data_IF_220079094767
#
_entry.id   IF_220079094767
#
_cell.length_a   1.000
_cell.length_b   1.000
_cell.length_c   1.000
_cell.angle_alpha   90.00
_cell.angle_beta   90.00
_cell.angle_gamma   90.00
#
_symmetry.space_group_name_H-M   'P 1'
#
loop_
_entity.id
_entity.type
_entity.pdbx_description
1 polymer ?
#
# COMPACT_ATOMS: atom_id res chain seq x y z
N UNK A 1 3.05 1.89 33.04
CA UNK A 1 2.59 1.62 31.26
C UNK A 1 4.19 0.84 31.01
N UNK A 2 4.04 -0.30 30.83
CA UNK A 2 4.70 -1.23 30.36
C UNK A 2 4.75 -2.00 28.98
N UNK A 3 5.65 -1.19 27.95
CA UNK A 3 6.12 -1.25 26.67
C UNK A 3 6.15 0.15 25.87
N UNK A 4 5.82 0.25 24.76
CA UNK A 4 5.95 1.36 24.07
C UNK A 4 4.18 1.01 23.25
N UNK A 5 3.66 2.46 23.59
CA UNK A 5 2.47 2.42 22.63
C UNK A 5 2.67 2.65 21.10
N UNK A 6 1.47 1.64 20.94
CA UNK A 6 1.33 2.24 19.37
C UNK A 6 1.05 3.31 19.06
N UNK A 7 1.28 3.83 17.98
CA UNK A 7 0.92 5.93 18.08
C UNK A 7 0.35 5.68 16.39
N UNK A 8 -0.58 6.47 16.07
CA UNK A 8 -1.15 6.71 14.66
C UNK A 8 -1.22 8.14 14.80
N UNK A 9 -0.44 8.75 14.08
CA UNK A 9 -0.21 10.04 13.98
C UNK A 9 -0.97 10.87 12.22
N UNK A 10 -1.93 11.54 12.38
CA UNK A 10 -2.22 12.03 11.04
C UNK A 10 -2.33 13.55 10.75
N UNK A 11 -1.77 13.53 9.95
CA UNK A 11 -1.39 15.05 8.94
C UNK A 11 -2.08 15.35 7.45
N UNK A 12 -2.74 16.28 7.66
CA UNK A 12 -2.92 16.79 6.36
C UNK A 12 -1.84 17.32 5.53
N UNK A 13 -0.97 17.46 5.55
CA UNK A 13 0.36 18.35 5.16
C UNK A 13 1.02 16.61 4.73
N UNK A 14 1.65 17.32 3.15
CA UNK A 14 2.54 16.24 2.60
C UNK A 14 4.10 16.23 2.49
N UNK A 15 4.68 17.41 3.49
CA UNK A 15 5.66 17.28 3.78
C UNK A 15 6.02 17.16 5.65
N UNK A 16 6.83 15.43 5.38
CA UNK A 16 7.23 14.80 6.72
C UNK A 16 8.54 14.86 6.96
N UNK A 17 8.90 15.23 7.83
CA UNK A 17 10.43 15.19 7.95
C UNK A 17 11.02 13.79 7.60
N UNK A 18 12.16 14.04 7.44
CA UNK A 18 13.13 12.86 6.62
C UNK A 18 13.22 11.73 7.83
N UNK A 19 13.72 12.41 8.96
CA UNK A 19 13.82 11.62 10.64
C UNK A 19 12.46 10.97 10.81
N UNK A 20 11.82 11.89 10.83
CA UNK A 20 9.91 11.10 10.87
C UNK A 20 9.65 10.16 9.95
N UNK A 21 9.77 10.07 8.84
CA UNK A 21 9.24 9.25 7.50
C UNK A 21 10.24 8.06 7.83
N UNK A 22 11.59 8.25 8.48
CA UNK A 22 11.78 6.99 8.39
C UNK A 22 11.72 6.08 9.56
N UNK A 23 10.61 6.36 10.87
CA UNK A 23 10.44 6.09 12.15
C UNK A 23 9.37 5.73 12.08
N UNK A 24 8.28 5.90 10.98
CA UNK A 24 7.09 5.57 10.85
C UNK A 24 6.80 4.81 9.41
N UNK A 25 5.51 4.16 9.47
CA UNK A 25 4.96 3.62 8.26
C UNK A 25 3.87 4.49 7.49
N UNK A 26 4.79 5.16 6.54
CA UNK A 26 2.96 6.54 6.31
C UNK A 26 2.53 5.46 4.98
N UNK A 27 1.39 5.95 5.77
CA UNK A 27 0.06 5.31 4.92
C UNK A 27 -0.89 6.64 4.16
N UNK A 28 -1.69 6.58 3.30
CA UNK A 28 -2.24 7.49 2.57
C UNK A 28 -3.55 6.67 2.59
N UNK A 29 -4.89 7.53 3.03
CA UNK A 29 -5.70 6.77 2.58
C UNK A 29 -6.27 7.07 0.55
N UNK A 30 -6.98 5.29 0.70
CA UNK A 30 -6.82 4.64 -0.48
C UNK A 30 -8.45 6.24 -1.19
N UNK A 31 -7.92 6.96 -2.51
CA UNK A 31 -9.30 7.59 -3.36
C UNK A 31 -9.95 6.92 -3.89
N UNK A 32 -11.33 6.33 -3.34
CA UNK A 32 -12.02 5.43 -3.80
C UNK A 32 -13.67 6.13 -4.24
N UNK A 33 -14.05 6.01 -4.95
CA UNK A 33 -15.46 7.03 -5.51
C UNK A 33 -16.34 5.86 -4.78
N UNK A 34 -16.24 4.81 -4.71
CA UNK A 34 -17.60 3.62 -4.23
C UNK A 34 -17.57 3.75 -2.53
N UNK A 35 -16.06 3.95 -1.77
CA UNK A 35 -16.37 4.03 -0.68
C UNK A 35 -16.32 5.50 0.01
N UNK A 36 -16.21 6.84 -0.53
CA UNK A 36 -16.57 8.30 -0.74
C UNK A 36 -17.76 7.81 -0.65
N UNK A 37 -18.99 7.12 -1.91
CA UNK A 37 -20.33 7.26 -1.98
C UNK A 37 -20.97 6.63 -0.55
N UNK A 38 -20.30 5.71 -0.10
CA UNK A 38 -20.85 4.87 0.64
C UNK A 38 -20.77 5.53 2.43
N UNK A 39 -19.61 5.90 2.50
CA UNK A 39 -18.89 7.22 3.44
C UNK A 39 -20.03 8.22 3.78
N UNK A 40 -20.29 8.94 2.43
CA UNK A 40 -21.35 10.05 2.62
C UNK A 40 -22.95 9.81 2.58
N UNK A 41 -23.04 8.25 2.06
CA UNK A 41 -24.42 7.68 2.58
C UNK A 41 -24.58 7.45 4.16
N UNK A 42 -23.56 6.93 4.51
CA UNK A 42 -23.89 6.08 5.97
C UNK A 42 -23.17 7.85 6.88
N UNK A 43 -22.47 8.92 6.86
CA UNK A 43 -22.86 10.06 7.29
C UNK A 43 -24.15 10.66 7.50
N UNK A 44 -25.02 10.72 6.30
CA UNK A 44 -26.49 10.69 5.81
C UNK A 44 -27.86 10.28 7.23
N UNK A 45 -27.26 8.82 6.95
CA UNK A 45 -28.07 8.06 7.78
C UNK A 45 -27.41 8.28 8.67
N UNK A 46 -26.49 8.04 9.74
CA UNK A 46 -26.30 8.49 11.28
C UNK A 46 -26.71 10.04 11.55
N UNK A 47 -27.04 11.32 10.47
CA UNK A 47 -27.32 12.20 10.80
C UNK A 47 -28.60 12.09 10.91
N UNK A 48 -29.77 11.73 10.29
CA UNK A 48 -31.14 11.68 9.98
C UNK A 48 -31.28 10.91 11.23
N UNK A 49 -30.99 9.55 12.08
CA UNK A 49 -31.33 8.83 12.86
C UNK A 49 -30.26 8.08 13.46
N UNK A 50 -29.64 8.62 14.95
CA UNK A 50 -28.21 7.78 15.17
C UNK A 50 -28.81 6.66 15.92
N UNK A 51 -30.26 6.53 16.88
CA UNK A 51 -30.06 5.24 16.88
C UNK A 51 -30.27 3.83 16.10
N UNK A 52 -31.08 4.07 15.15
CA UNK A 52 -31.31 3.11 13.95
C UNK A 52 -29.92 3.18 13.56
N UNK A 53 -29.24 3.86 13.24
CA UNK A 53 -27.62 3.86 12.54
C UNK A 53 -26.94 2.70 13.69
N UNK A 54 -27.20 2.81 14.80
CA UNK A 54 -26.26 1.92 16.42
C UNK A 54 -26.66 0.87 16.20
N UNK A 55 -28.35 0.79 15.71
CA UNK A 55 -28.70 -0.75 16.16
C UNK A 55 -28.69 -1.42 14.39
N UNK A 56 -28.21 -0.55 13.50
CA UNK A 56 -27.77 -1.19 12.63
C UNK A 56 -26.48 -1.74 11.89
N UNK A 57 -25.32 -0.96 12.94
CA UNK A 57 -24.11 -1.15 13.06
C UNK A 57 -24.31 -2.53 13.89
N UNK A 58 -24.58 -2.70 15.12
CA UNK A 58 -24.90 -3.60 15.99
C UNK A 58 -25.39 -5.08 15.48
N UNK A 59 -26.09 -4.95 14.08
CA UNK A 59 -26.62 -6.06 13.38
C UNK A 59 -26.10 -6.73 12.77
N UNK A 60 -24.79 -6.09 12.40
CA UNK A 60 -23.81 -6.67 10.85
C UNK A 60 -22.80 -7.67 11.67
N UNK A 61 -22.98 -8.88 11.04
CA UNK A 61 -22.41 -9.79 11.48
C UNK A 61 -21.21 -9.69 11.22
N UNK A 62 -20.30 -9.18 10.33
CA UNK A 62 -19.00 -9.09 10.10
C UNK A 62 -18.50 -8.41 10.90
N UNK A 63 -18.74 -6.97 11.32
CA UNK A 63 -18.37 -6.06 12.78
C UNK A 63 -18.49 -7.12 13.81
N UNK A 64 -19.29 -7.48 14.08
CA UNK A 64 -19.43 -8.90 15.48
C UNK A 64 -18.31 -9.36 15.15
N UNK A 65 -18.42 -10.23 14.47
CA UNK A 65 -17.30 -11.35 14.34
C UNK A 65 -15.62 -10.18 14.47
N UNK A 66 -15.67 -9.57 13.79
CA UNK A 66 -14.12 -8.92 14.14
C UNK A 66 -14.32 -7.96 15.38
N UNK A 67 -14.83 -7.92 16.20
CA UNK A 67 -14.86 -7.48 17.53
C UNK A 67 -14.90 -8.41 18.41
N UNK A 68 -15.35 -9.34 18.28
CA UNK A 68 -15.10 -10.66 18.76
C UNK A 68 -13.78 -11.50 18.51
N UNK A 69 -13.43 -11.32 17.60
CA UNK A 69 -11.97 -12.05 17.43
C UNK A 69 -10.93 -11.14 17.81
N UNK A 70 -11.07 -10.06 17.72
CA UNK A 70 -10.45 -8.30 19.03
C UNK A 70 -10.14 -8.83 20.20
N UNK A 71 -11.46 -9.04 20.41
CA UNK A 71 -11.63 -9.89 22.81
C UNK A 71 -10.68 -10.82 22.69
N UNK A 72 -11.12 -11.88 21.71
CA UNK A 72 -10.63 -12.82 21.87
C UNK A 72 -9.45 -13.25 21.85
N UNK A 73 -8.44 -11.96 20.79
CA UNK A 73 -7.00 -12.02 20.72
C UNK A 73 -6.15 -11.33 22.45
N UNK A 74 -7.32 -10.59 22.61
CA UNK A 74 -6.83 -10.14 23.78
C UNK A 74 -6.72 -10.97 25.35
N UNK A 75 -7.63 -11.61 25.31
CA UNK A 75 -8.21 -12.52 26.14
C UNK A 75 -7.04 -14.23 26.01
N UNK A 76 -6.78 -14.46 24.60
CA UNK A 76 -5.28 -15.26 24.86
C UNK A 76 -4.09 -14.71 25.21
N UNK A 77 -3.97 -13.59 25.97
CA UNK A 77 -2.51 -13.55 26.53
C UNK A 77 -1.61 -13.78 26.77
N UNK A 78 -1.53 -13.71 24.95
CA UNK A 78 0.39 -13.93 24.03
C UNK A 78 1.04 -12.75 24.74
N UNK A 79 2.22 -13.41 24.71
CA UNK A 79 3.59 -12.50 26.15
C UNK A 79 4.63 -12.45 24.55
N UNK A 80 4.39 -13.36 23.97
CA UNK A 80 5.74 -13.25 22.91
C UNK A 80 5.45 -14.17 21.62
N UNK A 81 5.93 -13.77 20.61
CA UNK A 81 5.88 -14.15 19.02
C UNK A 81 7.41 -14.54 18.50
N UNK A 82 7.29 -15.78 18.16
CA UNK A 82 8.81 -16.58 17.45
C UNK A 82 8.29 -16.37 15.97
N UNK A 83 9.52 -16.26 15.32
CA UNK A 83 9.66 -16.76 13.69
C UNK A 83 10.45 -17.65 13.53
N UNK A 84 10.16 -18.98 13.28
CA UNK A 84 10.84 -20.02 13.16
C UNK A 84 11.89 -19.88 11.55
N UNK A 85 11.39 -19.02 10.71
CA UNK A 85 12.12 -18.51 9.66
C UNK A 85 12.88 -17.65 9.48
N UNK A 86 13.51 -17.63 10.62
CA UNK A 86 15.07 -16.49 10.85
C UNK A 86 15.58 -16.09 9.94
N UNK A 87 16.30 -17.00 9.04
CA UNK A 87 17.44 -17.10 7.76
C UNK A 87 16.67 -16.50 6.77
N UNK A 88 15.34 -17.40 6.57
CA UNK A 88 14.57 -17.24 5.47
C UNK A 88 14.35 -15.44 5.49
N UNK A 89 13.83 -15.00 6.54
CA UNK A 89 13.27 -13.34 6.16
C UNK A 89 14.45 -12.55 5.91
N UNK A 90 15.47 -13.21 6.77
CA UNK A 90 17.07 -12.26 6.53
C UNK A 90 17.33 -12.37 5.16
N UNK A 91 17.59 -13.44 4.33
CA UNK A 91 18.15 -13.53 3.12
C UNK A 91 17.15 -12.86 2.31
N UNK A 92 15.65 -13.15 2.77
CA UNK A 92 14.52 -12.71 1.41
C UNK A 92 14.74 -11.28 1.64
N UNK A 93 14.89 -10.03 2.84
CA UNK A 93 14.84 -9.00 2.90
C UNK A 93 16.02 -8.41 2.47
N UNK A 94 17.45 -8.76 2.53
CA UNK A 94 18.50 -8.64 2.05
C UNK A 94 18.49 -8.93 0.23
N UNK A 95 17.82 -9.83 -0.16
CA UNK A 95 18.16 -9.86 -1.99
C UNK A 95 17.21 -9.02 -2.09
N UNK A 96 16.02 -8.41 -1.81
CA UNK A 96 15.34 -6.93 -2.10
C UNK A 96 16.14 -5.10 -2.24
N UNK A 97 17.10 -5.42 -1.48
CA UNK A 97 18.04 -4.32 -1.03
C UNK A 97 19.39 -4.25 -2.43
N UNK A 98 19.20 -3.89 -3.57
CA UNK A 98 20.19 -3.76 -3.89
C UNK A 98 21.79 -2.95 -3.39
N UNK A 99 21.61 -2.28 -2.69
CA UNK A 99 22.48 -1.72 -1.95
C UNK A 99 21.54 -1.15 -0.40
N UNK A 100 22.64 -1.40 1.49
CA UNK A 100 22.21 -1.50 2.12
C UNK A 100 22.43 -0.15 2.50
N UNK A 101 21.35 0.92 3.41
CA UNK A 101 21.23 1.83 3.86
C UNK A 101 21.30 1.82 5.43
N UNK A 102 21.42 2.87 6.16
CA UNK A 102 21.49 2.69 7.74
C UNK A 102 19.88 2.89 7.66
N UNK A 103 18.46 2.82 6.99
CA UNK A 103 17.18 2.71 7.18
C UNK A 103 16.77 1.38 7.07
N UNK A 104 17.47 0.75 6.44
CA UNK A 104 16.83 -0.99 6.35
C UNK A 104 16.96 -1.67 7.82
N UNK A 105 18.12 -1.02 8.45
CA UNK A 105 18.23 -1.52 10.24
C UNK A 105 16.56 -1.46 10.92
N UNK A 106 15.96 -0.08 10.32
CA UNK A 106 15.02 0.26 10.83
C UNK A 106 13.66 -0.61 10.61
N UNK A 107 13.80 -0.95 8.93
CA UNK A 107 12.84 -1.58 7.94
C UNK A 107 12.94 -2.62 8.48
N UNK A 108 13.68 -3.35 8.66
CA UNK A 108 13.85 -4.88 8.54
C UNK A 108 12.72 -5.29 10.51
N UNK A 109 12.76 -4.24 11.43
CA UNK A 109 12.42 -4.24 12.81
C UNK A 109 10.27 -4.05 12.41
N UNK A 110 10.08 -3.21 11.27
CA UNK A 110 9.13 -3.13 10.96
C UNK A 110 8.33 -4.09 10.05
N UNK A 111 8.92 -4.65 9.22
CA UNK A 111 8.79 -6.05 8.71
C UNK A 111 8.12 -6.86 9.89
N UNK A 112 9.28 -7.39 11.01
CA UNK A 112 9.39 -8.47 11.58
C UNK A 112 8.11 -8.02 12.55
N UNK A 113 7.47 -6.64 13.47
CA UNK A 113 6.81 -6.25 13.39
C UNK A 113 5.39 -6.87 12.99
N UNK A 114 5.22 -6.57 11.38
CA UNK A 114 4.09 -7.26 10.66
C UNK A 114 4.08 -8.26 10.67
N UNK A 115 5.03 -9.25 10.31
CA UNK A 115 5.11 -10.67 10.52
C UNK A 115 4.10 -11.13 11.91
N UNK A 116 4.90 -10.77 12.54
CA UNK A 116 4.30 -10.80 13.89
C UNK A 116 2.60 -10.26 14.25
N UNK A 117 2.41 -9.69 13.44
CA UNK A 117 1.08 -8.54 13.19
C UNK A 117 0.11 -9.99 12.83
N UNK A 118 0.27 -10.41 11.66
CA UNK A 118 -0.28 -11.63 11.15
C UNK A 118 -0.25 -13.07 11.90
N UNK A 119 0.94 -13.38 12.70
CA UNK A 119 0.74 -14.25 13.22
C UNK A 119 -0.10 -14.07 14.69
N UNK A 120 -0.32 -13.10 15.29
CA UNK A 120 -1.56 -13.31 16.40
C UNK A 120 -2.76 -12.46 15.98
N UNK A 121 -2.62 -12.22 14.36
CA UNK A 121 -4.31 -12.19 14.19
C UNK A 121 -4.77 -13.80 13.54
N UNK A 122 -3.43 -14.82 13.36
CA UNK A 122 -4.01 -16.16 12.69
C UNK A 122 -3.25 -16.79 14.03
N UNK A 123 -3.82 -16.42 15.21
CA UNK A 123 -3.11 -17.20 16.75
C UNK A 123 -3.67 -18.68 16.58
N UNK A 124 -5.18 -18.87 16.36
CA UNK A 124 -5.70 -20.43 16.53
C UNK A 124 -4.92 -21.57 15.59
N UNK A 125 -4.38 -20.48 14.38
CA UNK A 125 -3.93 -21.85 13.29
C UNK A 125 -2.49 -21.79 13.56
N UNK A 126 -1.54 -20.90 14.41
CA UNK A 126 -0.65 -21.24 14.83
C UNK A 126 -0.05 -22.07 15.69
N UNK A 127 1.16 -22.75 15.98
CA UNK A 127 1.36 -23.51 17.23
C UNK A 127 1.93 -22.70 18.39
N UNK A 128 1.65 -23.29 19.44
CA UNK A 128 1.53 -22.42 20.25
C UNK A 128 2.20 -23.34 22.01
N UNK A 129 3.05 -22.40 22.11
CA UNK A 129 3.82 -22.88 23.35
C UNK A 129 3.64 -21.97 24.67
N UNK A 130 2.63 -22.41 25.30
CA UNK A 130 2.17 -21.64 26.56
C UNK A 130 1.09 -20.36 26.27
N UNK A 131 2.06 -19.35 26.16
CA UNK A 131 2.01 -17.78 26.14
C UNK A 131 2.23 -17.37 25.17
N UNK A 132 3.32 -18.01 24.32
CA UNK A 132 4.58 -17.90 22.97
C UNK A 132 3.42 -18.44 21.60
N UNK A 133 3.53 -17.95 21.15
CA UNK A 133 3.14 -18.27 19.69
C UNK A 133 4.21 -18.06 18.64
N UNK A 134 4.58 -19.10 17.40
CA UNK A 134 5.44 -19.64 16.14
C UNK A 134 4.60 -18.85 15.07
N UNK A 135 4.88 -17.82 14.20
CA UNK A 135 4.59 -17.40 13.22
C UNK A 135 5.43 -18.38 12.17
N UNK A 136 4.27 -18.99 11.11
CA UNK A 136 4.57 -19.58 10.24
C UNK A 136 5.16 -19.02 8.71
N UNK A 137 5.37 -19.75 7.71
CA UNK A 137 5.29 -19.34 6.91
C UNK A 137 4.72 -18.38 5.76
N UNK A 138 3.54 -18.81 6.09
CA UNK A 138 2.30 -17.93 5.78
C UNK A 138 2.42 -16.09 6.34
N UNK A 139 2.38 -16.47 7.31
CA UNK A 139 2.84 -14.76 7.58
C UNK A 139 4.04 -14.10 7.54
N UNK A 140 4.76 -14.77 7.26
CA UNK A 140 6.36 -14.36 6.45
C UNK A 140 6.04 -14.15 5.16
N UNK A 141 5.42 -14.29 4.14
CA UNK A 141 4.76 -14.67 2.65
C UNK A 141 3.84 -12.82 2.67
N UNK A 142 2.71 -13.31 3.90
CA UNK A 142 1.89 -11.88 3.86
C UNK A 142 2.38 -10.64 4.11
N UNK A 143 3.20 -10.72 4.95
CA UNK A 143 4.22 -9.74 5.55
C UNK A 143 5.01 -9.16 4.46
N UNK A 144 5.74 -9.86 3.91
CA UNK A 144 6.61 -9.36 2.50
C UNK A 144 5.92 -9.12 1.44
N UNK A 145 4.61 -10.16 0.92
CA UNK A 145 3.76 -9.14 -0.10
C UNK A 145 3.19 -7.92 0.04
N UNK A 146 2.54 -7.48 1.73
CA UNK A 146 2.26 -5.88 2.25
C UNK A 146 3.62 -5.59 2.24
N UNK A 147 4.89 -5.75 2.38
CA UNK A 147 6.17 -4.83 2.88
C UNK A 147 6.51 -4.33 1.16
N UNK A 148 5.99 -5.43 0.29
CA UNK A 148 6.43 -4.66 -1.09
C UNK A 148 5.70 -3.55 -2.00
N UNK A 149 4.21 -3.42 -1.11
CA UNK A 149 3.40 -2.37 -1.54
C UNK A 149 3.80 -1.11 -0.81
N UNK A 150 4.21 -1.04 0.61
CA UNK A 150 4.94 0.31 1.11
C UNK A 150 6.46 0.47 0.77
N UNK A 151 7.07 -0.44 0.44
CA UNK A 151 8.38 -0.39 0.80
C UNK A 151 9.33 0.71 -0.39
N UNK A 152 8.53 0.90 -1.09
CA UNK A 152 8.67 1.50 -2.44
C UNK A 152 8.49 3.23 -2.23
N UNK A 153 7.56 3.63 -1.88
CA UNK A 153 7.47 4.97 -1.20
C UNK A 153 8.17 5.33 0.21
N UNK A 154 7.87 4.02 0.80
CA UNK A 154 9.47 4.56 2.27
C UNK A 154 10.84 4.64 1.75
N UNK A 155 11.13 3.69 0.97
CA UNK A 155 12.58 3.93 0.24
C UNK A 155 13.03 5.52 -0.30
N UNK A 156 11.58 5.42 -1.07
CA UNK A 156 12.08 7.45 -2.02
C UNK A 156 11.56 8.05 -0.76
N UNK A 157 11.13 7.97 0.08
CA UNK A 157 10.77 9.04 1.65
C UNK A 157 9.69 9.74 0.71
N UNK A 158 8.72 9.47 0.08
CA UNK A 158 7.57 9.96 -0.51
C UNK A 158 6.54 9.40 0.40
N UNK A 159 5.51 10.59 0.72
CA UNK A 159 4.02 10.21 1.28
C UNK A 159 3.47 9.12 0.02
N UNK A 160 2.82 8.28 0.34
CA UNK A 160 2.32 7.32 -0.49
C UNK A 160 1.74 7.64 -1.95
N UNK A 161 0.82 9.04 -1.15
CA UNK A 161 -0.58 9.76 -2.19
C UNK A 161 0.55 10.55 -3.58
N UNK A 162 1.81 10.93 -2.94
CA UNK A 162 2.50 11.22 -4.01
C UNK A 162 3.64 9.81 -4.98
N UNK A 163 3.38 9.27 -4.52
CA UNK A 163 4.01 7.88 -5.21
C UNK A 163 3.32 7.40 -6.07
N UNK A 164 1.74 6.98 -5.42
CA UNK A 164 0.68 6.67 -6.70
C UNK A 164 0.31 7.89 -7.77
N UNK A 165 0.21 9.30 -7.27
CA UNK A 165 -0.10 10.27 -8.31
C UNK A 165 0.95 10.34 -9.86
N UNK A 166 2.53 9.46 -8.96
CA UNK A 166 3.38 9.42 -10.21
C UNK A 166 2.89 8.29 -10.75
N UNK A 167 2.96 7.10 -10.22
CA UNK A 167 2.59 6.06 -11.08
C UNK A 167 1.10 5.39 -11.80
N UNK A 168 0.21 6.37 -11.07
CA UNK A 168 -1.47 6.29 -12.18
C UNK A 168 -1.55 7.43 -12.84
N UNK A 169 -1.25 8.77 -12.59
CA UNK A 169 -0.73 9.72 -13.86
C UNK A 169 -0.15 10.34 -14.20
N UNK A 170 0.92 10.38 -13.68
CA UNK A 170 2.55 11.09 -14.59
C UNK A 170 2.93 10.25 -15.41
N UNK A 171 3.33 8.68 -14.74
CA UNK A 171 3.77 7.75 -16.52
C UNK A 171 2.81 7.62 -17.18
N UNK A 172 1.38 7.46 -17.00
CA UNK A 172 0.54 6.88 -18.21
C UNK A 172 0.73 7.83 -18.43
N UNK A 173 0.13 9.46 -18.17
CA UNK A 173 0.00 10.47 -19.08
C UNK A 173 1.27 10.92 -20.28
N UNK A 174 2.51 10.35 -19.42
CA UNK A 174 3.44 10.69 -20.71
C UNK A 174 3.67 9.36 -21.23
N UNK A 175 3.27 8.47 -21.24
CA UNK A 175 3.61 6.86 -21.93
C UNK A 175 2.24 7.01 -23.30
N UNK A 176 1.20 7.91 -22.54
CA UNK A 176 0.33 7.71 -23.66
C UNK A 176 0.41 8.68 -24.90
N UNK A 177 1.54 10.01 -24.42
CA UNK A 177 2.12 11.01 -25.28
C UNK A 177 3.16 10.24 -26.31
N UNK A 178 4.03 9.52 -25.77
CA UNK A 178 4.99 8.96 -26.53
C UNK A 178 4.44 7.37 -27.11
N UNK A 179 3.39 6.87 -27.46
CA UNK A 179 2.65 6.44 -28.37
C UNK A 179 2.55 5.17 -27.39
N UNK A 180 2.69 4.92 -25.99
CA UNK A 180 2.63 3.38 -25.43
C UNK A 180 3.71 3.02 -25.25
N UNK A 181 4.67 3.60 -25.36
CA UNK A 181 6.59 3.19 -25.42
C UNK A 181 6.89 3.41 -24.00
N UNK A 182 6.88 1.87 -22.89
CA UNK A 182 7.54 2.26 -21.50
C UNK A 182 8.64 2.77 -21.76
N UNK A 183 8.81 3.86 -20.38
CA UNK A 183 10.47 4.75 -20.08
C UNK A 183 11.35 3.42 -20.11
N UNK A 184 12.07 3.23 -21.48
CA UNK A 184 13.66 2.82 -21.26
C UNK A 184 14.22 3.62 -21.41
N UNK A 185 15.58 3.64 -20.35
CA UNK A 185 16.70 4.35 -20.49
C UNK A 185 17.05 5.04 -21.57
N UNK A 186 17.57 3.69 -22.84
CA UNK A 186 17.99 4.08 -24.01
C UNK A 186 16.92 4.83 -24.72
N UNK A 187 15.55 5.42 -24.72
CA UNK A 187 15.03 5.51 -25.87
C UNK A 187 14.70 6.87 -25.14
N UNK A 188 15.55 8.11 -24.16
CA UNK A 188 14.79 9.10 -23.87
C UNK A 188 14.98 10.53 -24.84
N UNK A 189 16.16 10.69 -25.72
CA UNK A 189 16.29 10.91 -27.15
C UNK A 189 15.43 10.59 -28.14
N UNK A 190 14.50 12.07 -27.76
CA UNK A 190 13.48 12.60 -28.91
C UNK A 190 12.13 12.33 -28.16
N UNK A 191 11.43 11.96 -27.31
CA UNK A 191 10.45 11.49 -26.68
C UNK A 191 10.16 13.03 -25.62
N UNK A 192 8.46 13.01 -26.21
CA UNK A 192 7.84 14.30 -26.00
C UNK A 192 7.40 14.68 -24.20
N UNK A 193 8.30 15.66 -23.16
CA UNK A 193 7.60 15.56 -22.54
C UNK A 193 6.56 16.11 -21.86
N UNK A 194 5.86 16.07 -20.98
CA UNK A 194 4.53 16.39 -20.45
C UNK A 194 4.03 17.62 -19.44
N UNK A 195 3.35 18.35 -19.92
CA UNK A 195 3.50 19.65 -19.22
C UNK A 195 1.94 19.51 -17.98
N UNK A 196 2.13 20.58 -16.91
CA UNK A 196 1.44 20.33 -15.54
C UNK A 196 0.00 20.03 -16.03
N UNK A 197 -0.52 20.84 -17.18
CA UNK A 197 -1.76 21.12 -17.78
C UNK A 197 -2.13 19.60 -18.12
N UNK A 198 -1.19 18.79 -18.74
CA UNK A 198 -2.02 17.58 -19.25
C UNK A 198 -1.57 16.41 -18.25
N UNK A 199 -0.90 16.66 -16.63
CA UNK A 199 -0.96 15.95 -15.72
C UNK A 199 -2.37 16.46 -15.05
N UNK A 200 -2.82 18.03 -14.61
CA UNK A 200 -4.35 17.98 -14.26
C UNK A 200 -5.36 17.58 -14.89
N UNK A 201 -5.25 17.42 -16.54
CA UNK A 201 -6.47 17.05 -17.24
C UNK A 201 -6.50 15.48 -17.02
N UNK A 202 -5.44 14.83 -17.19
CA UNK A 202 -5.70 13.26 -16.86
C UNK A 202 -5.88 13.19 -15.26
N UNK A 203 -5.38 13.84 -14.35
CA UNK A 203 -6.17 12.95 -12.98
C UNK A 203 -7.68 13.47 -12.97
N UNK A 204 -7.95 14.55 -13.60
CA UNK A 204 -9.37 14.73 -13.79
C UNK A 204 -9.87 13.95 -13.97
N UNK A 205 -9.67 13.49 -15.31
CA UNK A 205 -10.46 12.04 -15.80
C UNK A 205 -10.14 11.19 -15.32
N UNK A 206 -9.53 10.33 -14.69
CA UNK A 206 -9.40 9.11 -13.51
C UNK A 206 -10.61 9.49 -12.46
N UNK A 207 -10.04 10.97 -11.73
CA UNK A 207 -10.94 10.86 -10.27
C UNK A 207 -11.80 11.58 -10.53
N UNK A 208 -12.65 12.26 -11.44
CA UNK A 208 -13.25 13.47 -11.33
C UNK A 208 -13.28 14.71 -10.61
N UNK A 209 -12.03 15.02 -9.97
CA UNK A 209 -11.50 15.79 -9.24
C UNK A 209 -10.22 16.63 -9.73
N UNK A 210 -10.12 18.03 -9.49
CA UNK A 210 -8.99 19.12 -9.88
C UNK A 210 -8.20 19.08 -8.82
N UNK A 211 -7.25 18.58 -9.16
CA UNK A 211 -5.98 18.58 -8.08
C UNK A 211 -5.45 20.20 -8.39
N UNK A 212 -5.29 20.63 -6.89
CA UNK A 212 -4.43 21.90 -7.08
C UNK A 212 -3.31 22.24 -7.57
N UNK A 213 -3.34 23.42 -8.52
CA UNK A 213 -2.06 23.27 -9.47
C UNK A 213 -0.95 23.93 -8.56
N UNK A 214 -0.90 24.81 -7.85
CA UNK A 214 -0.44 25.05 -6.56
C UNK A 214 0.59 23.99 -5.63
N UNK A 215 -0.49 22.91 -5.60
CA UNK A 215 -0.23 21.77 -4.79
C UNK A 215 1.25 21.24 -5.69
N UNK A 216 0.56 20.59 -6.74
CA UNK A 216 1.52 19.93 -7.68
C UNK A 216 2.51 20.64 -7.99
N UNK A 217 2.54 22.05 -8.30
CA UNK A 217 3.75 22.81 -8.37
C UNK A 217 4.65 22.71 -7.48
N UNK A 218 4.51 23.69 -6.33
CA UNK A 218 5.19 23.58 -4.88
C UNK A 218 5.79 22.49 -4.13
N UNK A 219 5.06 21.50 -4.70
CA UNK A 219 5.24 20.14 -3.19
C UNK A 219 5.40 19.04 -4.21
N UNK A 220 4.49 18.54 -4.79
CA UNK A 220 4.43 17.30 -5.43
C UNK A 220 5.67 16.79 -6.75
N UNK A 221 5.48 17.74 -7.19
CA UNK A 221 6.81 17.75 -8.32
C UNK A 221 7.75 18.06 -8.20
N UNK A 222 8.23 18.75 -6.88
CA UNK A 222 9.45 18.92 -6.41
C UNK A 222 10.29 18.04 -5.71
N UNK A 223 9.08 17.19 -4.43
CA UNK A 223 9.15 15.81 -4.19
C UNK A 223 10.22 14.87 -5.30
N UNK A 224 8.92 14.78 -6.21
CA UNK A 224 9.43 13.79 -7.22
C UNK A 224 10.80 13.73 -7.62
N UNK A 225 10.81 15.09 -7.96
CA UNK A 225 12.32 15.59 -8.52
C UNK A 225 13.22 15.36 -7.70
N UNK A 226 12.99 15.43 -6.16
CA UNK A 226 14.19 15.28 -5.39
C UNK A 226 14.28 13.58 -5.04
N UNK A 227 13.18 12.76 -5.14
CA UNK A 227 13.01 11.23 -5.17
C UNK A 227 13.85 11.10 -6.35
N UNK A 228 13.99 11.80 -7.87
CA UNK A 228 15.09 11.50 -9.09
C UNK A 228 14.03 10.14 -9.83
N UNK A 229 12.62 10.78 -9.70
CA UNK A 229 11.43 9.90 -10.38
C UNK A 229 11.35 10.99 -11.69
N UNK A 230 11.36 12.43 -11.51
CA UNK A 230 11.09 13.42 -12.39
C UNK A 230 12.56 13.87 -12.89
N UNK A 231 12.18 14.48 -14.07
CA UNK A 231 13.07 15.65 -14.25
C UNK A 231 12.29 17.00 -14.55
N UNK A 232 12.80 17.97 -14.76
CA UNK A 232 11.73 19.13 -15.24
C UNK A 232 12.56 20.21 -15.95
N UNK A 233 12.48 20.39 -17.26
CA UNK A 233 13.12 21.24 -18.58
C UNK A 233 12.50 21.87 -19.26
N UNK A 234 12.92 23.20 -19.15
CA UNK A 234 12.27 24.47 -19.83
C UNK A 234 12.01 23.98 -21.45
N UNK A 235 10.88 23.87 -21.87
CA UNK A 235 10.41 23.70 -23.38
C UNK A 235 11.36 24.33 -24.01
N UNK A 236 12.03 24.12 -25.35
CA UNK A 236 12.60 24.67 -26.13
C UNK A 236 12.02 25.93 -27.22
N UNK A 237 10.82 25.74 -27.26
CA UNK A 237 10.16 26.36 -27.92
C UNK A 237 9.44 27.71 -27.32
N UNK A 238 9.53 27.27 -26.06
CA UNK A 238 8.09 28.05 -24.83
C UNK A 238 8.86 28.32 -23.80
N UNK A 239 9.73 28.86 -23.74
CA UNK A 239 10.63 28.83 -22.08
C UNK A 239 9.83 29.08 -20.87
N UNK A 240 8.53 29.47 -21.10
CA UNK A 240 7.39 29.73 -20.05
C UNK A 240 6.53 28.28 -19.30
N UNK A 241 7.17 27.15 -20.32
CA UNK A 241 6.47 26.04 -20.18
C UNK A 241 7.16 24.96 -19.53
N UNK A 242 7.09 24.66 -18.55
CA UNK A 242 7.83 23.28 -17.96
C UNK A 242 7.52 22.00 -18.47
N UNK A 243 8.03 21.44 -19.23
CA UNK A 243 8.18 20.00 -19.52
C UNK A 243 8.60 19.35 -18.43
N UNK A 244 8.41 17.95 -17.95
CA UNK A 244 8.29 17.02 -16.81
C UNK A 244 8.26 15.62 -18.14
N UNK A 245 9.20 15.05 -17.66
CA UNK A 245 10.03 13.88 -17.95
C UNK A 245 10.02 13.02 -16.49
N UNK A 246 9.58 11.76 -16.73
CA UNK A 246 9.85 10.44 -15.78
C UNK A 246 11.09 9.81 -16.01
N UNK A 247 12.18 10.10 -15.05
CA UNK A 247 12.96 9.45 -14.94
C UNK A 247 12.86 8.05 -14.77
N UNK A 248 13.72 7.44 -15.74
CA UNK A 248 13.39 5.39 -15.46
C UNK A 248 13.96 5.14 -13.97
N UNK A 249 13.21 4.72 -13.30
CA UNK A 249 13.37 4.35 -11.66
C UNK A 249 13.72 2.72 -11.93
N UNK A 250 15.06 2.67 -12.10
CA UNK A 250 16.07 1.47 -12.49
C UNK A 250 14.93 -0.16 -12.62
N UNK A 251 14.77 -0.58 -13.33
CA UNK A 251 14.11 -1.78 -13.57
C UNK A 251 14.05 -2.97 -11.98
N UNK A 252 12.99 -3.10 -11.78
CA UNK A 252 13.11 -4.46 -10.93
C UNK A 252 13.29 -5.50 -12.37
N UNK A 253 14.79 -5.64 -12.15
CA UNK A 253 14.76 -6.85 -13.06
C UNK A 253 13.94 -8.09 -11.80
N UNK A 254 12.83 -8.47 -12.69
CA UNK A 254 11.94 -9.44 -12.66
C UNK A 254 12.85 -10.93 -13.07
N UNK A 255 13.14 -11.68 -11.90
CA UNK A 255 14.07 -12.68 -11.70
C UNK A 255 13.08 -13.73 -12.47
N UNK A 256 13.67 -14.12 -13.45
CA UNK A 256 13.47 -15.34 -14.50
C UNK A 256 12.48 -16.30 -13.65
N UNK A 257 11.24 -16.83 -13.10
CA UNK A 257 10.93 -18.02 -12.84
C UNK A 257 10.17 -18.07 -14.01
N UNK A 258 10.17 -18.73 -15.01
CA UNK A 258 9.81 -19.69 -15.86
C UNK A 258 9.22 -20.34 -14.92
N UNK A 259 7.49 -20.01 -15.31
CA UNK A 259 6.25 -21.18 -15.05
C UNK A 259 5.25 -20.74 -16.09
N UNK A 260 5.19 -21.24 -16.98
CA UNK A 260 4.00 -20.90 -18.15
C UNK A 260 2.57 -21.78 -17.09
N UNK A 261 1.99 -20.51 -17.26
CA UNK A 261 0.27 -20.91 -16.73
C UNK A 261 -0.51 -19.41 -16.45
N UNK A 262 -0.88 -19.33 -18.07
CA UNK A 262 -1.86 -18.00 -18.60
C UNK A 262 -3.07 -18.30 -17.47
N UNK A 263 -3.45 -17.53 -16.57
CA UNK A 263 -5.10 -17.35 -15.85
C UNK A 263 -5.56 -15.75 -15.92
N UNK A 264 -6.54 -15.95 -16.85
CA UNK A 264 -7.00 -14.26 -17.14
C UNK A 264 -7.27 -14.13 -15.87
N UNK A 265 -7.50 -12.81 -16.01
CA UNK A 265 -7.98 -11.75 -14.99
C UNK A 265 -9.44 -12.22 -14.69
N UNK A 266 -10.40 -11.94 -13.68
CA UNK A 266 -11.83 -11.58 -13.56
C UNK A 266 -12.07 -12.85 -13.11
N UNK A 267 -11.66 -13.39 -12.06
CA UNK A 267 -12.45 -14.12 -11.06
C UNK A 267 -12.82 -13.95 -9.22
N UNK A 268 -14.01 -13.18 -9.49
CA UNK A 268 -14.63 -13.34 -7.72
C UNK A 268 -14.15 -14.22 -7.23
N UNK A 269 -13.71 -13.99 -5.82
CA UNK A 269 -13.02 -14.79 -5.31
C UNK A 269 -15.13 -15.03 -4.01
N UNK A 270 -14.75 -16.47 -4.72
CA UNK A 270 -16.00 -16.96 -3.99
C UNK A 270 -15.77 -18.05 -2.29
N UNK A 271 -17.05 -17.95 -1.98
CA UNK A 271 -16.67 -18.14 -0.39
C UNK A 271 -16.32 -19.74 -0.65
N UNK A 272 -16.55 -20.57 -1.74
CA UNK A 272 -15.60 -21.49 -2.00
C UNK A 272 -14.02 -21.84 -1.85
N UNK A 273 -13.85 -20.84 -2.71
CA UNK A 273 -12.33 -20.66 -3.08
C UNK A 273 -11.37 -19.93 -1.50
N UNK A 274 -12.20 -19.51 -0.77
CA UNK A 274 -11.94 -18.49 0.24
C UNK A 274 -11.78 -19.93 1.52
N UNK A 275 -12.01 -20.94 1.52
CA UNK A 275 -12.62 -22.35 2.00
C UNK A 275 -11.50 -23.11 1.45
N UNK A 276 -11.80 -22.98 0.30
CA UNK A 276 -10.41 -24.11 -0.10
C UNK A 276 -8.99 -23.60 -0.06
N UNK A 277 -8.58 -22.12 0.56
CA UNK A 277 -7.54 -21.32 0.73
C UNK A 277 -7.59 -21.40 2.10
N UNK A 278 -8.34 -21.54 2.90
CA UNK A 278 -7.97 -21.90 4.01
C UNK A 278 -7.79 -23.01 5.01
N UNK A 279 -8.54 -24.24 3.98
CA UNK A 279 -7.85 -25.90 4.13
C UNK A 279 -8.91 -26.25 5.30
N UNK A 280 -10.64 -25.41 4.73
CA UNK A 280 -11.43 -25.78 5.43
C UNK A 280 -12.69 -26.66 4.61
N UNK A 281 -12.72 -27.72 5.07
CA UNK A 281 -14.37 -28.48 4.67
C UNK A 281 -15.77 -27.66 5.38
N UNK A 282 -15.90 -27.31 3.56
CA UNK A 282 -17.79 -26.49 4.12
C UNK A 282 -18.40 -27.88 4.02
N UNK A 283 -19.60 -27.71 5.29
CA UNK A 283 -20.23 -28.83 5.81
C UNK A 283 -21.51 -28.17 5.20
N UNK A 284 -22.24 -28.78 4.54
CA UNK A 284 -23.52 -28.14 4.37
C UNK A 284 -24.45 -29.02 5.17
N UNK A 285 -24.74 -28.34 6.07
CA UNK A 285 -25.98 -28.67 6.99
C UNK A 285 -26.99 -28.23 6.35
N UNK A 286 -27.80 -29.02 5.99
CA UNK A 286 -29.76 -29.11 5.12
C UNK A 286 -30.37 -28.75 6.34
N UNK A 287 -30.99 -27.46 5.95
CA UNK A 287 -32.44 -27.94 6.43
C UNK A 287 -32.88 -28.20 8.00
N UNK A 288 -33.38 -27.46 8.57
CA UNK A 288 -34.58 -27.26 9.44
C UNK A 288 -34.90 -25.92 9.07
#
# INVERSE_FOLDING_TARGET
LRGYPSVIFCTAGLQIDEQEATRFLLLSPEINQEKIRESISQAVRKASDSDAFNAWLEEDPERTLLKERIRAIKQANIHDIKIDAESAVKERFLAQCKMLKPRHSRDIKRLISIIKSFAILNLWWRERNGKTIIANENDVNEAFKLWEKISVSQELNLPPYVYNLYQEIILPAWEEKNGGRSASFEDITGKLGITRNEILQKHYRIHGKMLDNSLLRMQILPMLETAGLITQEPDPNDKRKILIFPATAPEKEEGNSETEGGVKSDEKLTVEMAAEMLGGTIVDEGVF
#
